data_IF_572906273549
#
_entry.id   IF_572906273549
#
_cell.length_a   1.000
_cell.length_b   1.000
_cell.length_c   1.000
_cell.angle_alpha   90.00
_cell.angle_beta   90.00
_cell.angle_gamma   90.00
#
_symmetry.space_group_name_H-M   'P 1'
#
loop_
_entity.id
_entity.type
_entity.pdbx_description
1 polymer ?
#
# COMPACT_ATOMS: atom_id res chain seq x y z
N UNK A 1 3.84 -18.58 -18.03
CA UNK A 1 4.68 -19.56 -16.48
C UNK A 1 5.69 -18.54 -16.03
N UNK A 2 6.44 -17.74 -16.50
CA UNK A 2 7.35 -16.65 -16.01
C UNK A 2 7.28 -15.92 -14.28
N UNK A 3 5.54 -15.82 -14.09
CA UNK A 3 5.42 -15.50 -13.23
C UNK A 3 4.76 -15.83 -11.87
N UNK A 4 4.07 -17.27 -12.22
CA UNK A 4 3.59 -18.23 -11.22
C UNK A 4 4.89 -18.68 -10.58
N UNK A 5 6.60 -19.16 -11.59
CA UNK A 5 7.36 -19.68 -10.69
C UNK A 5 7.72 -18.96 -9.70
N UNK A 6 7.57 -18.03 -9.62
CA UNK A 6 8.39 -17.33 -8.31
C UNK A 6 7.62 -17.24 -7.25
N UNK A 7 6.26 -17.31 -7.19
CA UNK A 7 5.53 -17.26 -5.86
C UNK A 7 5.38 -18.84 -5.07
N UNK A 8 5.10 -19.55 -5.62
CA UNK A 8 5.60 -20.71 -5.03
C UNK A 8 6.67 -20.91 -4.02
N UNK A 9 6.51 -20.27 -3.01
CA UNK A 9 7.38 -20.22 -1.58
C UNK A 9 6.25 -20.41 -0.68
N UNK A 10 6.07 -22.06 -0.12
CA UNK A 10 5.05 -22.45 0.62
C UNK A 10 6.18 -22.36 2.06
N UNK A 11 5.84 -21.43 3.11
CA UNK A 11 6.31 -21.09 3.92
C UNK A 11 6.27 -21.91 4.71
N UNK A 12 6.32 -23.30 5.02
CA UNK A 12 6.21 -23.92 5.97
C UNK A 12 6.92 -23.22 7.36
N UNK A 13 6.79 -23.09 8.21
CA UNK A 13 7.02 -22.51 9.87
C UNK A 13 7.61 -23.71 10.50
N UNK A 14 8.43 -24.51 10.70
CA UNK A 14 8.03 -25.94 11.81
C UNK A 14 8.30 -24.76 13.55
N UNK A 15 6.56 -25.99 13.61
CA UNK A 15 6.42 -25.84 15.26
C UNK A 15 5.59 -24.76 15.30
N UNK A 16 4.21 -24.79 15.46
CA UNK A 16 3.37 -24.21 16.97
C UNK A 16 1.93 -23.87 16.78
N UNK A 17 0.81 -24.93 17.82
CA UNK A 17 0.02 -24.78 17.02
C UNK A 17 -0.98 -24.31 16.91
N UNK A 18 -1.97 -24.52 15.80
CA UNK A 18 -3.02 -23.89 15.01
C UNK A 18 -3.71 -23.70 15.96
N UNK A 19 -4.17 -22.37 16.76
CA UNK A 19 -5.80 -22.38 17.64
C UNK A 19 -5.14 -21.37 18.49
N UNK A 20 -5.55 -20.35 17.80
CA UNK A 20 -6.08 -19.29 18.90
C UNK A 20 -7.17 -18.23 17.72
N UNK A 21 -8.52 -18.51 19.43
CA UNK A 21 -9.72 -18.22 18.91
C UNK A 21 -9.79 -16.87 19.61
N UNK A 22 -9.77 -15.57 18.99
CA UNK A 22 -10.02 -14.13 19.40
C UNK A 22 -11.17 -14.11 20.15
N UNK A 23 -11.31 -13.35 21.65
CA UNK A 23 -11.57 -12.81 22.37
C UNK A 23 -12.61 -11.97 21.57
N UNK A 24 -14.35 -12.11 21.72
CA UNK A 24 -15.22 -11.44 21.59
C UNK A 24 -14.84 -9.17 22.14
N UNK A 25 -15.27 -8.38 20.88
CA UNK A 25 -15.14 -7.58 21.54
C UNK A 25 -16.40 -6.89 22.06
N UNK A 26 -15.68 -5.75 23.43
CA UNK A 26 -16.98 -5.49 24.24
C UNK A 26 -16.92 -4.38 23.50
N UNK A 27 -18.96 -3.14 23.58
CA UNK A 27 -19.21 -2.32 23.34
C UNK A 27 -18.86 -0.96 24.21
N UNK A 28 -18.88 0.26 23.02
CA UNK A 28 -18.54 1.65 24.07
C UNK A 28 -19.54 1.62 25.30
N UNK A 29 -19.60 2.63 25.69
CA UNK A 29 -20.41 2.93 26.57
C UNK A 29 -21.09 4.36 26.22
N UNK A 30 -22.15 4.95 26.31
CA UNK A 30 -22.95 5.43 25.68
C UNK A 30 -22.68 6.87 26.24
N UNK A 31 -22.04 8.12 25.66
CA UNK A 31 -21.58 9.29 26.28
C UNK A 31 -21.53 10.38 24.91
N UNK A 32 -21.90 9.70 23.62
CA UNK A 32 -21.34 10.88 22.41
C UNK A 32 -22.21 11.00 21.80
N UNK A 33 -23.43 11.30 22.05
CA UNK A 33 -24.45 11.32 21.40
C UNK A 33 -25.61 12.89 21.61
N UNK A 34 -25.04 13.83 21.75
CA UNK A 34 -25.76 15.12 21.52
C UNK A 34 -25.06 16.51 21.13
N UNK A 35 -25.84 17.61 20.30
CA UNK A 35 -25.99 18.38 19.89
C UNK A 35 -25.17 18.45 18.15
N UNK A 36 -25.32 19.09 17.10
CA UNK A 36 -26.51 20.07 16.95
C UNK A 36 -27.32 20.45 15.81
N UNK A 37 -28.35 20.62 15.92
CA UNK A 37 -29.35 20.47 15.03
C UNK A 37 -29.97 22.23 14.98
N UNK A 38 -29.89 22.61 13.59
CA UNK A 38 -30.79 24.06 13.51
C UNK A 38 -30.22 24.69 12.19
N UNK A 39 -30.44 24.77 11.44
CA UNK A 39 -32.02 24.97 10.59
C UNK A 39 -32.57 25.89 9.34
N UNK A 40 -32.33 26.05 8.56
CA UNK A 40 -33.62 27.10 7.53
C UNK A 40 -34.19 26.32 6.36
N UNK A 41 -35.26 26.35 6.04
CA UNK A 41 -36.34 25.77 5.13
C UNK A 41 -36.70 27.21 4.54
N UNK A 42 -36.75 27.20 3.09
CA UNK A 42 -37.50 28.61 1.98
C UNK A 42 -37.93 27.04 1.11
N UNK A 43 -39.51 27.24 1.16
CA UNK A 43 -39.41 26.23 -0.51
C UNK A 43 -40.50 27.33 -1.16
N UNK A 44 -40.31 27.04 -2.29
CA UNK A 44 -41.28 27.89 -3.54
C UNK A 44 -41.68 26.55 -4.55
N UNK A 45 -42.70 25.87 -4.80
CA UNK A 45 -43.58 25.83 -5.83
C UNK A 45 -43.62 26.44 -7.10
N UNK A 46 -43.67 26.43 -7.96
CA UNK A 46 -44.85 26.41 -9.36
C UNK A 46 -44.23 25.53 -11.14
N UNK A 47 -45.43 25.70 -11.28
CA UNK A 47 -45.89 24.54 -12.67
C UNK A 47 -45.37 24.66 -13.84
N UNK A 48 -45.38 23.46 -14.41
CA UNK A 48 -44.98 23.77 -16.27
C UNK A 48 -45.99 23.88 -17.41
N UNK A 49 -45.84 24.50 -18.36
CA UNK A 49 -46.48 24.77 -19.36
C UNK A 49 -45.79 24.71 -21.22
N UNK A 50 -46.24 23.71 -21.75
CA UNK A 50 -46.40 23.93 -23.23
C UNK A 50 -44.88 24.38 -23.98
N UNK A 51 -44.89 23.03 -25.12
CA UNK A 51 -45.16 22.88 -26.02
C UNK A 51 -45.23 23.91 -27.12
N UNK A 52 -44.24 24.31 -27.79
CA UNK A 52 -43.58 24.83 -29.55
C UNK A 52 -43.74 24.02 -30.26
N UNK A 53 -44.81 23.65 -31.31
CA UNK A 53 -44.51 23.32 -32.75
C UNK A 53 -44.00 23.97 -33.82
N UNK A 54 -43.04 23.86 -34.32
CA UNK A 54 -42.49 24.97 -35.66
C UNK A 54 -43.04 24.43 -36.58
N UNK A 55 -43.91 24.78 -37.49
CA UNK A 55 -44.42 24.24 -38.74
C UNK A 55 -43.81 24.80 -39.92
N UNK A 56 -42.79 24.34 -40.31
CA UNK A 56 -42.02 24.23 -41.89
C UNK A 56 -43.14 24.51 -42.90
N UNK A 57 -43.65 25.49 -43.63
CA UNK A 57 -43.94 25.54 -44.36
C UNK A 57 -43.12 25.47 -45.83
N UNK A 58 -43.59 24.14 -47.26
CA UNK A 58 -42.52 23.65 -48.39
C UNK A 58 -43.73 24.49 -49.01
N UNK A 59 -43.03 25.20 -50.15
CA UNK A 59 -43.07 25.71 -51.36
C UNK A 59 -43.03 24.85 -52.37
N UNK A 60 -43.79 24.25 -54.05
CA UNK A 60 -42.99 23.64 -54.60
C UNK A 60 -42.88 24.26 -56.16
N UNK A 61 -41.32 23.67 -56.35
CA UNK A 61 -41.48 24.04 -57.93
C UNK A 61 -39.95 24.10 -58.12
N UNK A 62 -39.20 23.37 -58.58
CA UNK A 62 -38.14 23.44 -59.61
C UNK A 62 -36.80 22.69 -59.81
N UNK A 63 -37.28 21.18 -60.55
CA UNK A 63 -35.92 20.82 -60.47
C UNK A 63 -34.92 21.07 -61.54
N UNK A 64 -33.38 20.65 -61.46
CA UNK A 64 -32.99 20.67 -62.50
C UNK A 64 -32.16 19.25 -62.03
N UNK A 65 -31.61 18.58 -62.68
CA UNK A 65 -31.47 17.02 -63.35
C UNK A 65 -29.96 17.74 -63.55
N UNK A 66 -29.61 16.27 -63.51
CA UNK A 66 -27.63 16.38 -63.47
C UNK A 66 -26.54 16.27 -62.28
N UNK A 67 -26.78 15.36 -60.90
CA UNK A 67 -25.73 15.00 -60.33
C UNK A 67 -25.41 13.68 -60.41
N UNK A 68 -24.24 13.23 -61.18
CA UNK A 68 -23.86 11.83 -61.09
C UNK A 68 -23.46 11.24 -59.61
N UNK A 69 -24.19 10.42 -59.01
CA UNK A 69 -24.37 10.03 -58.15
C UNK A 69 -23.04 8.85 -57.89
N UNK A 70 -21.92 9.66 -58.30
CA UNK A 70 -20.87 8.51 -57.43
C UNK A 70 -21.21 7.93 -56.62
N UNK A 71 -21.01 6.64 -56.57
CA UNK A 71 -21.05 5.38 -55.26
C UNK A 71 -20.18 5.62 -54.32
N UNK A 72 -20.43 6.56 -53.31
CA UNK A 72 -19.68 6.57 -51.96
C UNK A 72 -19.85 5.59 -51.41
N UNK A 73 -18.38 4.69 -51.37
CA UNK A 73 -17.97 3.47 -50.21
C UNK A 73 -18.01 4.39 -49.24
N UNK A 74 -18.74 4.09 -48.53
CA UNK A 74 -19.04 3.85 -46.87
C UNK A 74 -17.79 3.07 -46.64
N UNK A 75 -16.67 3.46 -46.34
CA UNK A 75 -15.81 3.03 -46.04
C UNK A 75 -15.98 2.03 -44.99
N UNK A 76 -16.20 0.70 -44.99
CA UNK A 76 -16.17 -0.27 -43.26
C UNK A 76 -15.80 0.36 -42.21
N UNK A 77 -16.22 0.70 -41.15
CA UNK A 77 -15.20 1.07 -40.32
C UNK A 77 -13.94 -0.38 -39.94
N UNK A 78 -13.25 0.74 -39.73
CA UNK A 78 -11.57 -0.47 -39.77
C UNK A 78 -11.42 -1.39 -38.98
N UNK A 79 -11.62 -2.03 -38.86
CA UNK A 79 -11.35 -3.20 -37.77
C UNK A 79 -10.18 -3.25 -37.26
N UNK A 80 -10.59 -2.75 -35.84
CA UNK A 80 -10.01 -2.64 -34.79
C UNK A 80 -9.12 -3.77 -34.30
N UNK A 81 -7.56 -3.70 -34.30
CA UNK A 81 -6.81 -5.00 -33.85
C UNK A 81 -7.28 -5.35 -32.94
N UNK A 82 -7.37 -4.61 -31.85
CA UNK A 82 -8.14 -5.22 -30.20
C UNK A 82 -8.88 -4.30 -30.22
N UNK A 83 -10.63 -5.26 -29.79
CA UNK A 83 -11.59 -4.39 -29.14
C UNK A 83 -10.95 -3.34 -28.23
N UNK A 84 -12.15 -2.84 -28.24
CA UNK A 84 -12.22 -1.47 -27.11
C UNK A 84 -11.98 -1.87 -25.64
N UNK A 85 -13.00 -2.87 -25.46
CA UNK A 85 -13.48 -3.45 -24.41
C UNK A 85 -12.58 -4.39 -23.75
N UNK A 86 -10.88 -5.00 -24.55
CA UNK A 86 -9.93 -5.68 -23.88
C UNK A 86 -9.18 -4.63 -24.17
N UNK A 87 -8.67 -3.73 -24.30
CA UNK A 87 -7.85 -2.48 -23.85
C UNK A 87 -8.25 -2.06 -22.67
N UNK A 88 -9.42 -1.67 -22.10
CA UNK A 88 -9.68 -1.27 -21.81
C UNK A 88 -9.42 -2.03 -19.90
N UNK A 89 -10.02 -3.58 -20.38
CA UNK A 89 -9.53 -4.19 -19.41
C UNK A 89 -8.38 -4.66 -19.17
N UNK A 90 -7.62 -4.80 -20.17
CA UNK A 90 -6.14 -4.68 -20.05
C UNK A 90 -5.55 -3.09 -18.70
N UNK A 91 -5.52 -2.19 -19.40
CA UNK A 91 -5.75 -0.94 -19.16
C UNK A 91 -6.10 -0.71 -17.00
N UNK A 92 -6.88 -1.18 -17.11
CA UNK A 92 -7.79 -1.65 -15.73
C UNK A 92 -7.03 -2.73 -14.79
N UNK A 93 -6.90 -3.57 -15.41
CA UNK A 93 -5.78 -4.64 -14.57
C UNK A 93 -4.10 -4.16 -14.59
N UNK A 94 -3.68 -3.68 -15.59
CA UNK A 94 -2.87 -2.86 -15.13
C UNK A 94 -2.60 -1.45 -14.11
N UNK A 95 -3.65 -1.06 -14.31
CA UNK A 95 -3.51 0.52 -13.50
C UNK A 95 -3.75 -0.47 -11.90
N UNK A 96 -4.19 -1.47 -11.47
CA UNK A 96 -4.11 -2.04 -9.98
C UNK A 96 -2.54 -2.55 -9.76
N UNK A 97 -2.02 -3.31 -10.59
CA UNK A 97 -0.87 -3.72 -10.39
C UNK A 97 0.43 -2.47 -10.19
N UNK A 98 0.26 -1.68 -10.80
CA UNK A 98 0.96 0.00 -10.54
C UNK A 98 0.61 0.53 -9.10
N UNK A 99 -0.90 0.55 -9.33
CA UNK A 99 -0.97 0.83 -7.32
C UNK A 99 -0.31 -0.24 -6.58
N UNK A 100 -0.76 -1.23 -6.58
CA UNK A 100 -0.42 -2.35 -5.58
C UNK A 100 1.37 -2.44 -5.92
N UNK A 101 2.14 -2.10 -6.58
CA UNK A 101 3.27 -1.62 -6.73
C UNK A 101 3.73 -0.76 -5.65
N UNK A 102 3.50 0.41 -5.91
CA UNK A 102 3.71 1.57 -5.76
C UNK A 102 3.51 1.44 -3.84
N UNK A 103 2.22 0.87 -3.43
CA UNK A 103 1.59 0.59 -2.29
C UNK A 103 2.45 -0.34 -1.69
N UNK A 104 3.15 -1.17 -1.94
CA UNK A 104 4.17 -2.26 -1.43
C UNK A 104 5.03 -1.55 -1.52
N UNK A 105 5.68 -0.96 -1.69
CA UNK A 105 7.18 0.11 -1.92
C UNK A 105 7.02 0.91 -0.62
N UNK A 106 5.93 1.29 -0.60
CA UNK A 106 5.43 2.43 0.92
C UNK A 106 5.43 1.75 1.82
N UNK A 107 4.73 0.72 1.91
CA UNK A 107 4.43 -0.17 3.31
C UNK A 107 6.00 -0.86 3.84
N UNK A 108 6.53 -1.36 2.47
CA UNK A 108 8.52 -1.56 3.05
C UNK A 108 8.95 -0.73 3.47
N UNK A 109 8.95 0.66 2.98
CA UNK A 109 10.06 2.13 3.55
C UNK A 109 9.06 2.20 5.19
N UNK A 110 7.88 2.30 5.18
CA UNK A 110 7.16 2.35 6.32
C UNK A 110 7.84 1.50 7.52
N UNK A 111 7.87 0.13 7.03
CA UNK A 111 7.84 -0.64 7.90
C UNK A 111 9.57 -0.68 8.71
N UNK A 112 10.39 0.03 7.58
CA UNK A 112 12.00 0.10 7.79
C UNK A 112 11.75 1.25 8.63
N UNK A 113 11.17 2.15 8.68
CA UNK A 113 11.15 3.56 9.19
C UNK A 113 10.77 3.17 10.84
N UNK A 114 9.90 2.41 10.83
CA UNK A 114 9.72 1.89 12.05
C UNK A 114 10.10 1.08 13.26
N UNK A 115 10.70 -0.15 12.52
CA UNK A 115 11.61 -0.76 12.95
C UNK A 115 13.04 -0.15 13.33
N UNK A 116 13.77 0.93 12.51
CA UNK A 116 14.69 2.06 12.84
C UNK A 116 14.66 2.46 14.28
N UNK A 117 13.04 3.36 14.09
CA UNK A 117 12.43 4.05 15.32
C UNK A 117 12.80 2.93 16.48
N UNK A 118 12.24 2.07 16.59
CA UNK A 118 12.10 0.90 17.92
C UNK A 118 13.64 0.33 17.74
N UNK A 119 14.88 0.38 17.14
CA UNK A 119 15.64 0.43 18.04
C UNK A 119 16.22 1.67 18.33
N UNK A 120 15.93 2.64 18.02
CA UNK A 120 16.62 4.26 18.09
C UNK A 120 16.21 4.49 19.95
N UNK A 121 15.21 4.12 19.91
CA UNK A 121 14.26 4.36 21.23
C UNK A 121 14.89 3.61 22.11
N UNK A 122 15.33 1.86 22.19
CA UNK A 122 15.20 0.91 22.80
C UNK A 122 17.39 1.58 23.24
N UNK A 123 17.75 1.70 22.48
CA UNK A 123 19.23 2.46 22.13
C UNK A 123 19.15 3.70 23.05
N UNK A 124 18.35 4.31 23.24
CA UNK A 124 18.35 5.72 24.32
C UNK A 124 18.14 4.59 25.23
N UNK A 125 16.90 4.40 25.90
CA UNK A 125 16.42 3.56 27.04
C UNK A 125 18.25 2.92 27.65
N UNK A 126 18.41 2.00 27.08
CA UNK A 126 19.70 1.81 27.51
C UNK A 126 20.84 2.61 27.96
N UNK A 127 21.26 3.34 26.87
CA UNK A 127 21.92 4.61 27.34
C UNK A 127 21.93 5.48 28.55
N UNK A 128 20.83 5.60 28.98
CA UNK A 128 19.82 6.58 30.28
C UNK A 128 20.03 5.82 31.11
N UNK A 129 20.05 4.66 31.58
CA UNK A 129 19.83 3.52 32.39
C UNK A 129 21.64 3.31 32.48
N UNK A 130 22.46 3.31 31.91
CA UNK A 130 23.95 3.07 31.98
C UNK A 130 24.61 4.80 32.13
N UNK A 131 24.11 5.64 31.93
CA UNK A 131 24.64 7.03 32.69
C UNK A 131 24.33 7.36 33.68
N UNK A 132 23.16 7.00 34.27
CA UNK A 132 22.25 7.23 35.60
C UNK A 132 23.65 5.99 36.57
N UNK A 133 23.78 4.46 36.10
CA UNK A 133 24.30 3.93 37.02
C UNK A 133 25.99 4.18 36.71
N UNK A 134 26.68 5.25 36.15
CA UNK A 134 27.96 5.55 36.41
C UNK A 134 27.94 7.32 37.20
N UNK A 135 26.79 7.33 37.34
CA UNK A 135 26.95 8.51 38.54
C UNK A 135 27.15 8.08 39.64
N UNK A 136 28.14 9.22 40.61
CA UNK A 136 29.32 8.72 41.49
C UNK A 136 27.85 8.80 42.79
N UNK A 137 27.07 9.04 42.94
CA UNK A 137 25.42 8.71 43.84
C UNK A 137 25.18 6.97 44.21
N UNK A 138 25.73 6.04 42.94
CA UNK A 138 25.54 5.06 43.38
C UNK A 138 26.29 4.53 44.24
N UNK A 139 27.83 5.13 43.89
CA UNK A 139 29.05 4.67 44.91
C UNK A 139 28.57 5.20 46.53
N UNK A 140 28.16 5.90 46.75
CA UNK A 140 27.51 6.35 47.85
C UNK A 140 26.61 6.33 48.70
N UNK A 141 25.17 5.47 47.96
CA UNK A 141 24.26 5.47 48.70
C UNK A 141 24.24 3.78 48.16
N UNK A 142 23.95 2.79 48.68
CA UNK A 142 24.05 1.27 48.43
C UNK A 142 22.56 1.16 47.95
N UNK A 143 21.44 1.71 48.28
CA UNK A 143 20.09 1.08 48.01
C UNK A 143 19.36 2.01 46.45
N UNK A 144 20.32 3.16 46.60
CA UNK A 144 20.14 3.91 45.23
C UNK A 144 21.12 2.91 44.15
N UNK A 145 22.00 2.52 44.24
CA UNK A 145 22.87 1.66 43.45
C UNK A 145 22.03 0.29 43.09
N UNK A 146 21.98 -0.52 44.16
CA UNK A 146 20.60 -1.83 43.59
C UNK A 146 19.37 -0.71 42.60
N UNK A 147 18.77 -0.07 42.96
CA UNK A 147 17.55 0.02 42.47
C UNK A 147 17.57 0.85 40.90
N UNK A 148 18.97 1.26 40.41
CA UNK A 148 19.35 1.53 39.25
C UNK A 148 20.13 0.45 38.30
N UNK A 149 20.68 -0.24 39.33
CA UNK A 149 20.93 -1.62 38.92
C UNK A 149 20.31 -2.53 38.02
N UNK A 150 18.68 -2.50 38.92
CA UNK A 150 18.22 -3.17 38.27
C UNK A 150 16.82 -2.60 37.14
N UNK A 151 17.13 -1.42 37.65
CA UNK A 151 16.60 -0.23 36.26
C UNK A 151 17.39 -0.45 34.61
N UNK A 152 18.84 -0.90 34.93
CA UNK A 152 19.56 -0.78 33.86
C UNK A 152 19.74 -2.54 33.17
N UNK A 153 19.47 -3.37 34.26
CA UNK A 153 18.84 -4.99 33.69
C UNK A 153 17.81 -5.03 33.32
N UNK A 154 16.87 -3.93 33.57
CA UNK A 154 15.58 -3.89 32.77
C UNK A 154 15.30 -3.43 31.62
N UNK A 155 16.07 -2.44 30.93
CA UNK A 155 16.46 -1.54 30.20
C UNK A 155 17.42 -2.33 28.33
N UNK A 156 18.28 -3.49 29.09
CA UNK A 156 19.03 -3.93 28.73
C UNK A 156 18.07 -5.41 27.66
N UNK A 157 17.68 -5.79 28.98
CA UNK A 157 16.12 -7.07 28.75
C UNK A 157 15.54 -6.71 27.73
N UNK A 158 14.92 -5.44 27.78
CA UNK A 158 13.96 -4.45 27.20
C UNK A 158 15.17 -4.72 25.17
N UNK A 159 15.74 -4.00 25.28
CA UNK A 159 16.55 -4.02 24.30
C UNK A 159 16.70 -5.46 23.29
N UNK A 160 17.21 -6.48 24.26
CA UNK A 160 17.21 -7.53 23.40
C UNK A 160 15.79 -8.37 22.94
N UNK A 161 15.18 -7.76 23.71
CA UNK A 161 13.56 -8.39 22.76
C UNK A 161 13.17 -7.26 21.82
N UNK A 162 13.49 -5.93 21.84
CA UNK A 162 13.50 -5.43 20.54
C UNK A 162 14.12 -5.94 19.76
N UNK A 163 15.07 -6.08 19.65
CA UNK A 163 16.23 -6.60 18.50
C UNK A 163 16.03 -7.93 18.40
N UNK A 164 15.26 -8.88 18.92
CA UNK A 164 15.14 -9.98 18.26
C UNK A 164 13.49 -9.58 17.49
N UNK A 165 12.25 -9.02 17.88
CA UNK A 165 11.16 -8.34 17.36
C UNK A 165 11.38 -7.67 15.66
N UNK A 166 12.50 -6.79 15.88
CA UNK A 166 13.24 -6.33 14.59
C UNK A 166 13.86 -7.02 13.48
N UNK A 167 14.83 -8.25 14.13
CA UNK A 167 15.16 -9.11 13.36
C UNK A 167 14.25 -10.04 12.58
N UNK A 168 12.94 -10.26 13.46
CA UNK A 168 11.59 -11.19 13.04
C UNK A 168 11.00 -10.67 12.44
N UNK A 169 10.76 -9.10 12.45
CA UNK A 169 10.06 -8.20 11.45
C UNK A 169 10.92 -8.03 10.11
N UNK A 170 12.43 -8.00 10.17
CA UNK A 170 13.00 -7.50 8.59
C UNK A 170 12.51 -9.16 8.02
N UNK A 171 12.78 -9.85 8.64
CA UNK A 171 12.51 -11.38 7.71
C UNK A 171 11.19 -12.20 7.56
N UNK A 172 10.30 -11.89 8.31
CA UNK A 172 9.01 -12.41 8.03
C UNK A 172 8.03 -10.90 7.35
N UNK A 173 8.08 -9.73 7.29
CA UNK A 173 7.65 -8.33 7.07
C UNK A 173 8.70 -8.07 5.52
N UNK A 174 9.61 -7.57 5.87
CA UNK A 174 10.51 -6.55 5.16
C UNK A 174 11.51 -7.68 3.76
N UNK A 175 11.36 -8.52 4.16
CA UNK A 175 12.02 -9.24 3.00
C UNK A 175 10.94 -9.83 1.82
N UNK A 176 9.65 -10.34 2.74
CA UNK A 176 8.78 -10.51 1.54
C UNK A 176 8.21 -9.07 0.71
N UNK A 177 7.86 -8.56 1.47
CA UNK A 177 7.70 -6.91 0.25
C UNK A 177 8.66 -6.89 -0.51
N UNK A 178 9.99 -7.00 -0.29
CA UNK A 178 11.15 -6.54 -1.47
C UNK A 178 11.20 -7.74 -2.43
N UNK A 179 10.74 -8.99 -1.97
CA UNK A 179 10.66 -9.88 -2.77
C UNK A 179 9.70 -9.92 -3.94
N UNK A 180 8.47 -9.56 -3.12
CA UNK A 180 7.10 -9.19 -4.26
C UNK A 180 7.10 -7.62 -5.04
N UNK A 181 8.17 -7.07 -4.84
CA UNK A 181 8.53 -5.68 -5.15
C UNK A 181 8.99 -6.13 -6.75
N UNK A 182 10.32 -7.17 -6.63
CA UNK A 182 10.87 -7.39 -7.84
C UNK A 182 10.63 -8.09 -8.51
N UNK A 183 9.03 -8.30 -8.34
CA UNK A 183 8.48 -8.69 -9.88
C UNK A 183 8.03 -8.15 -10.63
N UNK A 184 7.65 -6.77 -9.99
CA UNK A 184 7.32 -5.72 -10.95
C UNK A 184 8.08 -5.23 -12.37
N UNK A 185 9.50 -4.98 -12.23
CA UNK A 185 10.49 -4.77 -13.38
C UNK A 185 9.91 -5.83 -14.63
N UNK A 186 10.03 -6.25 -13.85
CA UNK A 186 9.73 -7.77 -15.04
C UNK A 186 8.38 -7.66 -15.66
N UNK A 187 7.25 -7.62 -15.06
CA UNK A 187 6.01 -7.01 -15.84
C UNK A 187 6.00 -5.86 -16.45
N UNK A 188 6.26 -4.49 -15.61
CA UNK A 188 6.73 -3.87 -16.76
C UNK A 188 6.99 -3.60 -17.96
N UNK A 189 8.44 -4.59 -18.03
CA UNK A 189 9.04 -4.74 -19.42
C UNK A 189 8.02 -5.64 -20.25
N UNK A 190 7.34 -6.86 -19.60
CA UNK A 190 6.38 -7.80 -20.59
C UNK A 190 5.01 -6.46 -21.31
N UNK A 191 5.16 -5.63 -20.62
CA UNK A 191 3.66 -4.54 -20.70
C UNK A 191 4.63 -3.63 -22.13
N UNK A 192 5.46 -3.51 -21.69
CA UNK A 192 6.26 -2.63 -22.81
C UNK A 192 6.58 -2.68 -24.15
N UNK A 193 7.17 -4.28 -23.76
CA UNK A 193 7.03 -5.26 -25.04
C UNK A 193 5.58 -5.60 -26.11
N UNK A 194 4.82 -5.97 -24.81
CA UNK A 194 3.28 -5.58 -25.87
C UNK A 194 2.88 -4.46 -26.35
N UNK A 195 3.36 -3.41 -26.09
CA UNK A 195 3.24 -2.16 -26.01
C UNK A 195 3.73 -1.63 -27.89
N UNK A 196 5.07 -2.24 -28.06
CA UNK A 196 5.75 -1.75 -28.83
C UNK A 196 5.11 -3.28 -30.01
N UNK A 197 5.09 -4.58 -29.72
CA UNK A 197 4.67 -5.11 -30.88
C UNK A 197 3.16 -4.30 -31.16
N UNK A 198 2.32 -4.15 -30.52
CA UNK A 198 1.21 -3.67 -30.92
C UNK A 198 1.19 -2.59 -32.06
N UNK A 199 2.06 -1.30 -31.94
CA UNK A 199 2.61 -0.82 -32.75
C UNK A 199 3.68 -1.15 -33.79
N UNK A 200 3.95 -2.00 -33.69
CA UNK A 200 4.32 -2.77 -34.96
C UNK A 200 3.93 -3.29 -35.75
N UNK A 201 2.90 -4.02 -34.92
CA UNK A 201 1.21 -4.58 -35.80
C UNK A 201 0.57 -3.47 -36.65
N UNK A 202 0.17 -2.67 -35.83
CA UNK A 202 -0.57 -1.21 -36.33
C UNK A 202 0.21 -0.91 -37.72
N UNK A 203 1.39 -0.49 -37.24
CA UNK A 203 1.84 -0.11 -38.95
C UNK A 203 1.78 -1.35 -39.93
N UNK A 204 1.88 -2.56 -39.68
CA UNK A 204 1.84 -3.61 -41.00
C UNK A 204 0.65 -3.70 -41.20
N UNK A 205 -0.42 -3.84 -40.28
CA UNK A 205 -1.84 -3.81 -41.04
C UNK A 205 -2.10 -2.70 -41.84
N UNK A 206 -1.62 -1.80 -41.33
CA UNK A 206 -1.87 -0.55 -42.23
C UNK A 206 -1.40 -0.83 -43.33
N UNK A 207 0.07 -0.99 -43.68
CA UNK A 207 0.46 -1.59 -45.04
C UNK A 207 -0.52 -2.36 -46.10
N UNK A 208 -0.90 -3.50 -45.01
CA UNK A 208 -1.86 -4.07 -45.76
C UNK A 208 -3.02 -3.78 -46.45
N UNK A 209 -3.62 -3.13 -45.42
CA UNK A 209 -4.67 -2.46 -46.01
C UNK A 209 -4.79 -1.27 -47.04
N UNK A 210 -3.58 -0.35 -47.10
CA UNK A 210 -3.50 0.29 -48.24
C UNK A 210 -3.15 -0.56 -49.59
N UNK A 211 -2.74 -1.90 -49.27
CA UNK A 211 -2.29 -2.91 -50.60
C UNK A 211 -4.01 -3.20 -51.03
N UNK A 212 -4.60 -3.42 -50.36
CA UNK A 212 -5.85 -4.08 -49.99
C UNK A 212 -7.06 -2.69 -50.88
N UNK A 213 -6.85 -1.56 -51.03
CA UNK A 213 -7.34 -0.66 -51.16
C UNK A 213 -6.81 -0.38 -52.76
N UNK A 214 -6.33 -0.87 -53.07
CA UNK A 214 -5.83 -0.77 -54.88
C UNK A 214 -5.96 -1.69 -55.42
N UNK A 215 -6.27 -1.00 -56.50
CA UNK A 215 -6.56 -2.17 -58.23
C UNK A 215 -5.68 -3.76 -57.96
N UNK A 216 -6.50 -4.56 -58.04
CA UNK A 216 -6.37 -5.94 -58.42
C UNK A 216 -5.47 -5.86 -59.18
N UNK A 217 -4.24 -5.41 -59.58
CA UNK A 217 -3.55 -5.89 -60.62
C UNK A 217 -2.52 -7.34 -60.22
N UNK A 218 -1.50 -7.65 -61.12
CA UNK A 218 -0.51 -8.61 -60.92
C UNK A 218 0.40 -8.13 -60.18
N UNK A 219 0.95 -6.69 -59.94
CA UNK A 219 2.19 -6.06 -59.04
C UNK A 219 1.59 -5.99 -58.04
N UNK A 220 0.18 -5.24 -57.85
CA UNK A 220 -0.19 -5.06 -56.34
C UNK A 220 -0.51 -6.37 -55.36
N UNK A 221 -0.99 -7.33 -55.95
CA UNK A 221 -0.88 -8.94 -55.47
C UNK A 221 0.22 -8.99 -55.07
N UNK A 222 1.30 -9.23 -55.83
CA UNK A 222 2.02 -9.67 -55.01
C UNK A 222 2.73 -8.48 -54.03
N UNK A 223 2.82 -7.63 -53.99
CA UNK A 223 3.12 -6.51 -52.64
C UNK A 223 1.84 -7.02 -51.28
N UNK A 224 0.40 -7.03 -51.82
CA UNK A 224 -0.01 -7.01 -50.54
C UNK A 224 0.13 -9.04 -50.02
N UNK A 225 0.46 -10.07 -50.86
CA UNK A 225 0.88 -11.18 -50.29
C UNK A 225 2.16 -11.10 -49.62
N UNK A 226 3.60 -9.92 -49.94
CA UNK A 226 4.56 -9.64 -49.03
C UNK A 226 3.92 -9.03 -47.87
N UNK A 227 2.93 -7.86 -48.02
CA UNK A 227 3.16 -7.29 -46.54
C UNK A 227 2.14 -8.16 -45.30
N UNK A 228 1.19 -9.33 -46.01
CA UNK A 228 0.59 -10.10 -45.42
C UNK A 228 1.57 -11.53 -44.64
N UNK A 229 2.85 -11.84 -45.55
CA UNK A 229 3.88 -12.49 -44.71
C UNK A 229 4.43 -11.92 -43.63
N UNK A 230 4.92 -10.22 -43.92
CA UNK A 230 5.70 -9.63 -43.09
C UNK A 230 4.30 -9.65 -41.60
N UNK A 231 3.35 -9.03 -41.93
CA UNK A 231 2.23 -9.34 -40.96
C UNK A 231 2.00 -10.19 -40.24
N UNK A 232 2.31 -11.20 -40.39
CA UNK A 232 1.63 -12.68 -39.57
C UNK A 232 2.37 -13.01 -38.50
N UNK A 233 3.67 -12.85 -38.51
CA UNK A 233 4.57 -13.33 -37.60
C UNK A 233 4.40 -12.02 -36.35
N UNK A 234 4.03 -11.14 -36.81
CA UNK A 234 3.92 -9.77 -35.41
C UNK A 234 2.50 -9.92 -35.04
N UNK A 235 1.68 -10.14 -35.84
CA UNK A 235 0.09 -10.22 -35.05
C UNK A 235 0.09 -11.74 -34.00
N UNK A 236 0.73 -12.75 -34.38
CA UNK A 236 0.84 -13.93 -33.49
C UNK A 236 1.87 -13.46 -32.45
N UNK A 237 2.75 -13.01 -32.19
CA UNK A 237 3.51 -12.49 -31.42
C UNK A 237 3.30 -11.58 -30.44
N UNK A 238 2.00 -10.92 -30.73
CA UNK A 238 1.41 -9.64 -30.23
C UNK A 238 0.00 -10.62 -29.54
N UNK A 239 -0.60 -11.31 -30.22
CA UNK A 239 -1.73 -12.13 -29.58
C UNK A 239 -1.79 -12.53 -28.76
N UNK A 240 -0.08 -13.64 -28.73
CA UNK A 240 0.53 -14.87 -27.49
C UNK A 240 0.89 -13.49 -26.63
N UNK A 241 1.03 -12.75 -26.70
CA UNK A 241 1.53 -11.61 -25.41
C UNK A 241 0.43 -11.04 -24.78
N UNK A 242 -0.56 -10.37 -25.80
CA UNK A 242 -1.59 -9.85 -25.17
C UNK A 242 -2.38 -11.05 -23.98
N UNK A 243 -2.78 -12.59 -24.86
CA UNK A 243 -3.18 -13.78 -24.06
C UNK A 243 -2.51 -13.70 -23.03
N UNK A 244 -1.23 -13.65 -22.72
CA UNK A 244 -0.36 -14.17 -21.85
C UNK A 244 -0.58 -13.19 -20.29
N UNK A 245 -0.59 -11.76 -20.48
CA UNK A 245 -0.58 -10.70 -19.97
C UNK A 245 -2.17 -10.69 -19.53
N UNK A 246 -3.39 -10.64 -19.86
CA UNK A 246 -4.61 -10.77 -19.66
C UNK A 246 -4.61 -12.02 -18.73
N UNK A 247 -4.35 -12.97 -18.94
CA UNK A 247 -4.47 -14.24 -17.94
C UNK A 247 -3.59 -13.98 -16.67
N UNK A 248 -2.28 -13.43 -16.81
CA UNK A 248 -1.56 -13.66 -16.04
C UNK A 248 -2.12 -12.50 -14.52
N UNK A 249 -1.91 -11.44 -15.33
CA UNK A 249 -2.54 -10.16 -14.01
C UNK A 249 -3.01 -10.31 -12.96
N UNK A 250 -4.54 -10.57 -13.65
CA UNK A 250 -5.34 -10.75 -12.37
C UNK A 250 -5.08 -11.92 -11.84
N UNK A 251 -4.58 -12.68 -12.15
CA UNK A 251 -3.85 -14.04 -11.37
C UNK A 251 -2.68 -13.53 -9.87
N UNK A 252 -1.57 -12.61 -11.10
CA UNK A 252 -0.96 -11.99 -9.65
C UNK A 252 -1.75 -11.19 -8.85
N UNK A 253 -2.41 -10.07 -9.14
CA UNK A 253 -3.17 -9.61 -8.55
C UNK A 253 -3.81 -10.19 -7.27
N UNK A 254 -4.37 -10.97 -8.10
CA UNK A 254 -5.83 -11.98 -6.86
C UNK A 254 -4.87 -12.60 -5.63
N UNK A 255 -3.82 -13.16 -5.98
CA UNK A 255 -2.32 -13.80 -5.17
C UNK A 255 -1.79 -13.08 -4.14
N UNK A 256 -2.10 -11.69 -3.89
CA UNK A 256 -1.53 -10.64 -3.37
C UNK A 256 -2.29 -11.21 -1.43
N UNK A 257 -3.28 -11.57 -1.83
CA UNK A 257 -3.73 -11.72 -0.65
C UNK A 257 -2.96 -12.60 0.54
N UNK A 258 -3.19 -14.41 -0.21
CA UNK A 258 -2.18 -14.93 0.41
C UNK A 258 -0.55 -15.00 0.32
N UNK A 259 -0.13 -14.44 -0.22
CA UNK A 259 1.11 -13.79 -0.16
C UNK A 259 1.21 -12.84 1.31
N UNK A 260 0.48 -11.65 1.45
CA UNK A 260 1.12 -11.00 2.18
C UNK A 260 0.28 -11.60 3.52
N UNK A 261 -0.61 -12.09 3.70
CA UNK A 261 -1.38 -13.03 5.26
C UNK A 261 0.01 -13.44 5.90
N UNK A 262 0.33 -14.09 5.51
CA UNK A 262 1.41 -14.67 6.80
C UNK A 262 2.23 -13.63 7.18
N UNK A 263 2.93 -12.74 6.66
CA UNK A 263 3.99 -11.77 6.53
C UNK A 263 2.94 -10.36 8.23
N UNK A 264 1.78 -10.71 7.42
CA UNK A 264 1.01 -9.86 8.56
C UNK A 264 0.83 -10.52 10.16
N UNK A 265 0.33 -11.88 10.41
CA UNK A 265 0.07 -12.40 10.71
C UNK A 265 1.57 -12.76 11.81
N UNK A 266 2.53 -12.57 11.37
CA UNK A 266 3.62 -12.97 11.55
C UNK A 266 4.34 -11.56 12.45
N UNK A 267 3.98 -10.17 11.68
CA UNK A 267 4.28 -9.01 12.41
C UNK A 267 2.84 -8.62 13.64
N UNK A 268 1.45 -9.37 13.91
CA UNK A 268 1.17 -9.18 15.03
C UNK A 268 1.94 -9.93 16.19
N UNK A 269 1.90 -11.38 15.97
CA UNK A 269 2.74 -12.34 16.78
C UNK A 269 4.35 -11.37 17.10
N UNK A 270 4.64 -11.17 17.02
CA UNK A 270 6.32 -10.27 16.88
C UNK A 270 6.08 -9.22 18.14
N UNK A 271 5.24 -8.46 17.60
CA UNK A 271 4.56 -7.27 18.87
C UNK A 271 4.21 -8.12 19.65
N UNK A 272 2.56 -9.25 19.98
CA UNK A 272 2.73 -9.60 21.15
C UNK A 272 3.69 -10.21 21.82
N UNK A 273 4.75 -11.04 21.31
CA UNK A 273 5.60 -11.43 21.99
C UNK A 273 6.54 -10.41 22.66
N UNK A 274 6.60 -9.20 21.54
CA UNK A 274 7.34 -8.21 22.74
C UNK A 274 6.91 -7.66 23.89
N UNK A 275 5.67 -7.16 23.54
CA UNK A 275 4.86 -6.50 24.57
C UNK A 275 4.32 -7.05 25.62
N UNK A 276 4.57 -8.43 26.04
CA UNK A 276 3.93 -9.31 26.79
C UNK A 276 5.34 -9.74 27.44
N UNK A 277 6.60 -9.93 26.93
CA UNK A 277 7.59 -9.47 28.17
C UNK A 277 8.03 -7.96 28.55
N UNK A 278 7.73 -7.14 27.71
CA UNK A 278 7.91 -5.85 28.41
C UNK A 278 6.90 -5.53 29.83
N UNK A 279 5.86 -5.93 29.65
CA UNK A 279 4.76 -5.84 30.54
C UNK A 279 5.65 -6.56 31.73
N UNK A 280 5.81 -8.10 31.50
CA UNK A 280 6.62 -8.83 32.75
C UNK A 280 8.14 -8.34 33.03
N UNK A 281 8.98 -7.82 32.33
CA UNK A 281 9.94 -7.10 32.62
C UNK A 281 9.47 -5.70 33.66
N UNK A 282 8.89 -5.18 33.24
CA UNK A 282 8.14 -3.99 34.19
C UNK A 282 7.32 -4.00 35.57
N UNK A 283 6.66 -5.32 35.43
CA UNK A 283 6.49 -6.14 36.19
C UNK A 283 7.30 -6.48 37.09
N UNK A 284 8.51 -6.66 36.93
CA UNK A 284 9.31 -7.20 37.50
C UNK A 284 10.56 -6.53 38.56
N UNK A 285 10.13 -5.40 38.04
CA UNK A 285 11.21 -3.85 37.91
C UNK A 285 10.49 -3.31 39.17
N UNK A 286 9.06 -3.23 39.15
CA UNK A 286 8.06 -2.00 39.80
C UNK A 286 7.90 -3.39 41.21
N UNK A 287 8.20 -4.81 41.43
CA UNK A 287 7.96 -5.23 42.42
C UNK A 287 9.52 -5.06 42.98
N UNK A 288 10.52 -5.17 42.58
CA UNK A 288 11.96 -4.82 43.25
C UNK A 288 11.78 -3.66 43.87
N UNK A 289 11.86 -2.44 43.27
CA UNK A 289 11.86 -0.90 43.29
C UNK A 289 10.77 -0.32 44.20
N UNK A 290 9.50 -1.01 44.07
CA UNK A 290 8.16 -0.72 45.23
C UNK A 290 8.48 -0.85 46.41
N UNK A 291 8.63 0.25 46.80
CA UNK A 291 8.75 -0.11 48.73
C UNK A 291 7.44 0.73 49.13
N UNK A 292 6.53 -0.11 49.88
CA UNK A 292 5.31 -0.17 50.75
C UNK A 292 5.67 1.28 51.42
N UNK A 293 5.40 2.24 50.76
CA UNK A 293 5.60 3.93 51.20
C UNK A 293 4.14 5.08 51.28
N UNK A 294 4.71 6.64 51.23
CA UNK A 294 3.66 7.19 51.02
C UNK A 294 2.90 7.45 49.98
N UNK A 295 2.17 7.75 49.89
CA UNK A 295 0.94 7.66 48.41
C UNK A 295 1.94 8.93 48.02
N UNK A 296 1.15 9.13 46.45
CA UNK A 296 1.31 10.38 45.65
C UNK A 296 1.45 11.59 46.10
N UNK A 297 0.66 11.88 46.38
CA UNK A 297 0.15 12.90 46.94
C UNK A 297 0.96 12.96 48.13
N UNK A 298 0.99 12.19 49.14
CA UNK A 298 2.20 12.58 50.47
C UNK A 298 3.39 12.97 50.12
N UNK A 299 4.26 12.22 48.98
CA UNK A 299 5.45 12.47 48.29
C UNK A 299 5.62 13.62 47.49
N UNK A 300 4.61 14.55 46.84
CA UNK A 300 4.73 15.54 46.56
C UNK A 300 4.48 16.72 47.81
N UNK A 301 3.62 16.23 48.57
CA UNK A 301 3.80 17.25 49.76
C UNK A 301 5.35 17.72 50.53
N UNK A 302 5.53 16.53 50.47
CA UNK A 302 7.16 16.58 51.18
C UNK A 302 7.78 16.59 50.38
N UNK A 303 8.18 16.86 48.80
CA UNK A 303 9.18 17.09 48.42
C UNK A 303 9.20 18.87 48.18
N UNK A 304 7.60 19.43 47.83
CA UNK A 304 7.61 20.71 47.63
C UNK A 304 7.65 20.88 49.31
N UNK A 305 7.52 20.53 50.50
CA UNK A 305 7.72 21.13 51.74
C UNK A 305 9.37 21.42 51.89
N UNK A 306 10.09 20.44 51.17
CA UNK A 306 11.79 20.25 51.37
C UNK A 306 12.44 21.19 50.40
N UNK A 307 11.80 21.43 49.28
CA UNK A 307 12.20 22.17 48.41
C UNK A 307 11.52 23.67 48.78
N UNK A 308 10.77 23.89 49.62
CA UNK A 308 10.19 25.55 50.26
C UNK A 308 11.25 25.58 51.16
N UNK A 309 11.39 24.55 52.23
CA UNK A 309 12.71 25.36 52.88
C UNK A 309 14.16 25.73 52.42
N UNK A 310 14.47 25.16 51.17
CA UNK A 310 15.77 25.08 50.47
C UNK A 310 15.54 26.66 49.81
N UNK A 311 14.33 26.93 49.12
CA UNK A 311 14.23 28.32 48.85
C UNK A 311 14.46 29.56 49.81
N UNK A 312 13.63 28.95 50.85
CA UNK A 312 13.63 30.14 52.46
C UNK A 312 15.47 30.42 52.67
N UNK A 313 16.24 29.71 52.35
CA UNK A 313 18.11 29.45 52.76
C UNK A 313 18.03 30.97 51.83
N UNK A 314 18.08 31.14 50.79
CA UNK A 314 18.45 32.24 49.76
C UNK A 314 18.03 33.82 50.17
N UNK A 315 17.60 33.83 51.32
CA UNK A 315 16.74 35.53 52.12
C UNK A 315 17.99 35.52 52.86
N UNK A 316 19.57 35.15 52.72
CA UNK A 316 20.40 36.17 53.74
C UNK A 316 21.96 36.49 52.82
N UNK A 317 21.72 37.68 51.82
CA UNK A 317 22.34 38.63 51.21
C UNK A 317 21.85 39.59 51.07
N UNK A 318 21.51 39.94 51.98
CA UNK A 318 21.53 41.93 52.25
C UNK A 318 22.18 42.20 53.53
N UNK A 319 23.74 42.40 53.24
CA UNK A 319 24.21 42.91 54.02
C UNK A 319 25.85 42.99 53.61
#
# INVERSE_FOLDING_TARGET
MLLSKTLSASFELPGFPLAWKSPSPTPPSPREASAKQRGRRSSTEFTPEQSGKVKVHILPGVLPTFLLRIPFKIGQPKKQIVPKTVERDFEREYGKLQQLEDQTKKLQKDMKKSTDADLAMSKSAVKISSDLLSNPLCEQEPSFLEMVTAFDTAMKRMDSFNQEKVNQIQKTVIEPLKKFSSVFPSLNMAVKRREQTLQDYKRLQSKVEKYEEKERTGPVLAKLHQAREELRPVKEDFEAKNKQLLEEMPKFYSSRIDYFKPSFESLVRAQVVYYTEMHKIFGDLTAQIDRPGLSDEQRERENDAKLSELRALSIVADD
#
